data_IF_871137110778
#
_entry.id   IF_871137110778
#
_cell.length_a   1.000
_cell.length_b   1.000
_cell.length_c   1.000
_cell.angle_alpha   90.00
_cell.angle_beta   90.00
_cell.angle_gamma   90.00
#
_symmetry.space_group_name_H-M   'P 1'
#
loop_
_entity.id
_entity.type
_entity.pdbx_description
1 polymer ?
#
# COMPACT_ATOMS: atom_id res chain seq x y z
N UNK A 1 -6.26 -3.40 1.59
CA UNK A 1 -6.05 -4.05 0.22
C UNK A 1 -4.64 -4.57 0.29
N UNK A 2 -4.04 -5.39 0.51
CA UNK A 2 -2.41 -5.57 1.04
C UNK A 2 -1.61 -4.99 -0.31
N UNK A 3 -2.66 -4.61 -1.51
CA UNK A 3 -1.54 -4.75 -2.68
C UNK A 3 -0.12 -3.43 -2.43
N UNK A 4 -0.70 -2.36 -1.78
CA UNK A 4 -0.25 -1.42 -1.29
C UNK A 4 1.09 -1.41 -0.54
N UNK A 5 1.00 -2.89 0.68
CA UNK A 5 2.01 -3.26 1.33
C UNK A 5 3.02 -3.86 0.47
N UNK A 6 1.89 -4.85 -0.41
CA UNK A 6 3.14 -5.59 -1.84
C UNK A 6 4.14 -5.16 -2.33
N UNK A 7 3.69 -3.57 -3.07
CA UNK A 7 4.37 -2.14 -3.79
C UNK A 7 5.59 -1.80 -2.99
N UNK A 8 5.25 -1.90 -1.37
CA UNK A 8 6.31 -1.45 -0.90
C UNK A 8 7.46 -2.37 -0.35
N UNK A 9 7.01 -3.46 -0.09
CA UNK A 9 7.84 -4.98 0.23
C UNK A 9 8.94 -5.05 -1.43
N UNK A 10 7.88 -4.94 -2.33
CA UNK A 10 8.53 -5.31 -3.63
C UNK A 10 9.63 -4.26 -3.86
N UNK A 11 9.34 -2.97 -3.73
CA UNK A 11 9.91 -1.89 -4.10
C UNK A 11 11.10 -1.46 -3.38
N UNK A 12 11.13 -1.63 -2.42
CA UNK A 12 11.99 -0.80 -0.78
C UNK A 12 12.71 -2.30 -0.42
N UNK A 13 12.17 -3.20 0.08
CA UNK A 13 12.73 -4.61 0.95
C UNK A 13 13.53 -4.85 -0.19
N UNK A 14 13.18 -5.21 -1.46
CA UNK A 14 13.88 -6.54 -2.41
C UNK A 14 14.65 -5.29 -3.47
N UNK A 15 13.74 -4.86 -4.26
CA UNK A 15 14.25 -4.13 -5.35
C UNK A 15 15.47 -3.19 -4.89
N UNK A 16 15.02 -1.89 -4.31
CA UNK A 16 16.48 -0.86 -3.44
C UNK A 16 16.95 -1.72 -2.33
N UNK A 17 16.44 -2.48 -1.72
CA UNK A 17 16.99 -3.32 -0.69
C UNK A 17 17.43 -1.68 0.29
N UNK A 18 16.57 -0.75 0.51
CA UNK A 18 16.72 0.41 1.60
C UNK A 18 17.49 -0.44 3.04
N UNK A 19 18.41 0.84 3.20
CA UNK A 19 19.39 0.48 4.69
C UNK A 19 18.79 1.27 5.69
N UNK A 20 19.38 1.02 6.83
CA UNK A 20 19.42 2.21 7.94
C UNK A 20 19.80 3.20 7.43
N UNK A 21 19.70 3.91 7.96
CA UNK A 21 20.42 5.66 7.77
C UNK A 21 20.49 5.85 6.23
N UNK A 22 20.49 5.34 5.36
CA UNK A 22 19.86 5.85 3.79
C UNK A 22 19.22 6.84 3.86
N UNK A 23 19.12 7.36 2.94
CA UNK A 23 17.75 8.90 2.13
C UNK A 23 16.91 8.03 1.41
N UNK A 24 16.02 8.13 1.62
CA UNK A 24 14.62 7.66 0.66
C UNK A 24 13.88 9.16 0.49
N UNK A 25 13.66 9.27 -0.99
CA UNK A 25 12.38 10.84 -1.34
C UNK A 25 11.02 9.25 -1.75
N UNK A 26 10.12 9.91 -1.06
CA UNK A 26 8.67 9.33 -1.31
C UNK A 26 7.56 10.13 -1.76
N UNK A 27 7.99 9.82 -2.83
CA UNK A 27 6.65 10.57 -4.01
C UNK A 27 4.96 10.66 -3.48
N UNK A 28 4.15 11.60 -2.89
CA UNK A 28 2.59 11.68 -3.20
C UNK A 28 2.60 10.69 -1.53
N UNK A 29 3.35 10.92 -0.81
CA UNK A 29 3.78 10.55 0.29
C UNK A 29 2.20 10.34 1.45
N UNK A 30 1.11 11.18 1.09
CA UNK A 30 0.27 11.30 1.76
C UNK A 30 -0.98 10.12 0.86
N UNK A 31 -0.62 9.38 -0.15
CA UNK A 31 -1.46 8.26 -0.58
C UNK A 31 -1.22 7.17 -0.25
N UNK A 32 -1.94 6.31 -0.47
CA UNK A 32 -1.94 4.55 0.56
C UNK A 32 -0.45 4.42 0.37
N UNK A 33 0.04 4.15 -0.77
CA UNK A 33 1.58 3.80 -0.75
C UNK A 33 2.61 4.61 -0.11
N UNK A 34 2.33 5.51 -0.45
CA UNK A 34 3.67 7.12 0.20
C UNK A 34 3.32 6.57 2.06
N UNK A 35 2.16 6.80 2.64
CA UNK A 35 2.25 6.14 3.91
C UNK A 35 2.62 5.15 4.50
N UNK A 36 2.92 3.57 3.70
CA UNK A 36 2.85 2.18 3.89
C UNK A 36 4.81 2.77 3.37
N UNK A 37 4.96 3.49 2.69
CA UNK A 37 6.29 3.58 2.47
C UNK A 37 7.28 4.23 3.68
N UNK A 38 6.34 5.39 3.92
CA UNK A 38 7.08 5.85 5.23
C UNK A 38 7.31 5.75 6.25
N UNK A 39 6.27 4.71 7.09
CA UNK A 39 6.47 3.58 7.85
C UNK A 39 7.46 2.57 7.94
N UNK A 40 7.43 2.14 6.51
CA UNK A 40 8.59 0.79 5.87
C UNK A 40 10.19 1.95 6.15
N UNK A 41 10.37 2.99 5.55
CA UNK A 41 11.49 3.78 5.84
C UNK A 41 11.70 3.98 7.33
N UNK A 42 10.76 4.34 8.09
CA UNK A 42 11.22 4.39 9.42
C UNK A 42 11.29 3.09 9.89
N UNK A 43 10.94 2.11 10.09
CA UNK A 43 11.21 0.55 10.74
C UNK A 43 12.51 0.58 10.16
N UNK A 44 12.98 0.38 8.96
CA UNK A 44 14.74 0.26 8.82
C UNK A 44 15.74 1.61 9.69
N UNK A 45 14.88 2.56 9.52
CA UNK A 45 15.65 3.37 10.54
C UNK A 45 16.44 4.21 9.13
N UNK A 46 15.73 3.95 8.04
CA UNK A 46 16.05 5.22 7.24
C UNK A 46 15.81 6.99 7.01
N UNK A 47 16.34 7.35 6.89
CA UNK A 47 16.30 9.08 6.62
C UNK A 47 15.48 9.29 5.31
N UNK A 48 14.20 10.39 5.54
CA UNK A 48 12.77 9.73 4.94
C UNK A 48 12.57 11.59 4.43
N UNK A 49 12.38 11.97 2.89
CA UNK A 49 12.37 13.35 2.71
C UNK A 49 11.13 12.39 1.49
N UNK A 50 9.80 13.48 1.74
CA UNK A 50 8.72 13.06 1.20
C UNK A 50 7.86 14.74 0.56
N UNK A 51 7.34 13.91 -0.62
CA UNK A 51 6.15 15.00 -0.97
C UNK A 51 4.76 14.71 -0.11
N UNK A 52 4.28 15.84 -0.14
CA UNK A 52 3.21 15.74 1.13
C UNK A 52 3.70 15.04 2.77
N UNK A 53 4.49 15.01 3.31
CA UNK A 53 4.35 14.53 4.60
C UNK A 53 6.05 15.03 5.32
N UNK A 54 6.25 15.32 6.70
CA UNK A 54 7.27 15.67 7.33
C UNK A 54 8.45 16.51 7.19
N UNK A 55 8.93 16.52 5.91
CA UNK A 55 9.67 17.56 5.38
C UNK A 55 9.43 17.81 3.76
N UNK A 56 8.15 18.29 3.53
CA UNK A 56 7.35 18.55 2.58
C UNK A 56 7.61 19.61 1.68
N UNK A 57 7.58 18.89 0.41
CA UNK A 57 7.99 19.61 -1.05
C UNK A 57 6.96 19.65 -1.63
N UNK A 58 7.03 20.31 -2.74
CA UNK A 58 5.52 20.58 -3.67
C UNK A 58 5.29 19.09 -4.41
N UNK A 59 4.02 18.62 -4.71
CA UNK A 59 3.72 18.14 -5.59
C UNK A 59 3.09 17.88 -6.68
N UNK A 60 3.08 19.38 -6.70
CA UNK A 60 2.18 20.35 -8.14
C UNK A 60 3.03 21.32 -8.78
N UNK A 61 4.60 21.47 -8.15
CA UNK A 61 5.26 22.57 -8.41
C UNK A 61 6.69 21.99 -8.92
N UNK A 62 7.57 21.25 -10.11
CA UNK A 62 8.55 20.59 -9.72
C UNK A 62 9.62 21.82 -9.65
N UNK A 63 9.65 23.13 -9.89
CA UNK A 63 10.55 24.16 -9.77
C UNK A 63 11.09 24.31 -7.87
N UNK A 64 9.72 24.62 -7.93
CA UNK A 64 9.77 24.87 -6.35
C UNK A 64 10.13 23.63 -5.59
N UNK A 65 9.89 22.58 -6.00
CA UNK A 65 10.55 20.84 -5.86
C UNK A 65 11.65 21.06 -5.27
N UNK A 66 12.19 21.26 -6.40
CA UNK A 66 13.84 20.90 -6.62
C UNK A 66 14.54 21.85 -5.52
N UNK A 67 14.21 22.95 -5.70
CA UNK A 67 14.35 24.15 -5.07
C UNK A 67 14.29 23.72 -2.87
N UNK A 68 13.25 23.59 -2.75
CA UNK A 68 13.07 22.57 -1.50
C UNK A 68 13.49 22.13 -0.99
N UNK A 69 13.66 20.60 -2.06
CA UNK A 69 14.68 19.41 -1.87
C UNK A 69 16.28 19.52 -1.46
N UNK A 70 16.54 20.57 -2.54
CA UNK A 70 18.20 20.90 -2.20
C UNK A 70 18.09 21.61 -0.79
N UNK A 71 17.47 22.73 -0.24
CA UNK A 71 17.61 22.92 1.22
C UNK A 71 17.27 21.89 2.32
N UNK A 72 16.40 21.47 2.11
CA UNK A 72 16.16 20.07 3.30
C UNK A 72 17.50 19.19 3.39
N UNK A 73 18.13 18.96 1.97
CA UNK A 73 19.18 17.86 2.19
C UNK A 73 20.35 18.57 2.64
N UNK A 74 20.90 19.68 1.95
CA UNK A 74 21.75 20.78 2.93
C UNK A 74 21.56 20.67 4.26
N UNK A 75 20.29 21.30 5.17
CA UNK A 75 20.28 21.29 6.31
C UNK A 75 20.32 19.77 7.20
N UNK A 76 19.66 18.51 6.28
CA UNK A 76 20.28 17.21 6.45
C UNK A 76 21.80 17.19 6.61
N UNK A 77 22.88 17.82 6.34
CA UNK A 77 23.78 17.44 5.75
C UNK A 77 24.21 16.92 4.89
N UNK A 78 23.72 16.56 3.63
CA UNK A 78 23.50 15.77 2.68
C UNK A 78 23.42 16.39 1.25
N UNK A 79 24.05 15.81 0.28
CA UNK A 79 23.93 16.08 -1.33
C UNK A 79 22.88 15.24 -1.82
N UNK A 80 22.36 14.60 -1.34
CA UNK A 80 21.69 13.66 -2.29
C UNK A 80 20.97 12.66 -1.35
N UNK A 81 19.56 11.95 -2.22
CA UNK A 81 19.16 11.01 -1.49
C UNK A 81 19.57 9.47 -2.19
N UNK A 82 19.46 8.12 -1.88
CA UNK A 82 19.68 6.96 -2.36
C UNK A 82 18.90 5.85 -2.74
N UNK A 83 17.44 6.56 -2.51
CA UNK A 83 16.40 5.77 -3.05
C UNK A 83 15.41 6.49 -3.27
N UNK A 84 14.94 6.47 -4.33
CA UNK A 84 13.63 7.35 -4.74
C UNK A 84 12.62 6.25 -4.87
N UNK A 85 11.49 6.60 -4.57
CA UNK A 85 9.81 6.22 -4.61
C UNK A 85 9.11 7.40 -5.31
N UNK A 86 9.03 6.96 -7.06
CA UNK A 86 8.15 7.85 -7.60
C UNK A 86 6.76 7.32 -8.18
N UNK A 87 5.80 8.28 -8.26
CA UNK A 87 4.70 8.18 -8.83
C UNK A 87 4.20 9.29 -9.85
N UNK A 88 5.44 10.42 -10.13
CA UNK A 88 5.00 11.30 -10.44
C UNK A 88 5.57 11.40 -11.52
N UNK A 89 4.87 11.99 -12.59
CA UNK A 89 5.72 11.99 -14.33
C UNK A 89 5.43 13.17 -14.97
N UNK A 90 4.26 13.87 -14.46
CA UNK A 90 4.20 15.62 -14.83
C UNK A 90 5.07 16.13 -14.89
N UNK A 91 5.47 17.76 -14.71
CA UNK A 91 6.03 18.65 -14.81
C UNK A 91 7.48 18.53 -14.12
N UNK A 92 8.22 17.36 -15.07
CA UNK A 92 10.30 16.94 -15.01
C UNK A 92 10.27 16.19 -13.33
N UNK A 93 9.31 15.97 -12.90
CA UNK A 93 9.18 15.20 -11.42
C UNK A 93 10.74 14.07 -11.91
N UNK A 94 10.35 13.02 -12.48
CA UNK A 94 11.67 12.55 -12.94
C UNK A 94 13.17 12.85 -13.35
N UNK A 95 12.89 13.83 -14.07
CA UNK A 95 14.60 14.03 -14.27
C UNK A 95 14.68 15.07 -13.03
N UNK A 96 13.73 15.99 -12.49
CA UNK A 96 14.24 16.72 -11.16
C UNK A 96 14.99 15.61 -9.75
N UNK A 97 13.65 14.47 -10.29
CA UNK A 97 14.10 13.90 -8.55
C UNK A 97 15.25 12.73 -9.18
N UNK A 98 15.88 12.07 -10.27
CA UNK A 98 16.84 11.61 -10.79
C UNK A 98 18.03 12.97 -10.50
N UNK A 99 17.59 14.03 -10.51
CA UNK A 99 18.96 14.66 -10.36
C UNK A 99 19.47 15.15 -8.52
N UNK A 100 18.56 14.42 -8.03
CA UNK A 100 18.91 14.44 -6.48
C UNK A 100 19.26 12.73 -6.23
N UNK A 101 19.45 12.38 -6.47
CA UNK A 101 20.11 11.16 -6.40
C UNK A 101 21.24 11.10 -6.34
N UNK A 102 22.24 10.30 -5.20
CA UNK A 102 23.70 9.73 -5.13
C UNK A 102 23.93 9.27 -6.35
N UNK A 103 25.39 8.67 -6.05
CA UNK A 103 26.41 8.01 -7.01
C UNK A 103 25.59 6.50 -6.89
N UNK A 104 24.84 5.90 -7.84
CA UNK A 104 24.68 4.41 -7.63
C UNK A 104 23.43 4.08 -6.83
N UNK A 105 22.44 5.32 -6.97
CA UNK A 105 21.12 5.46 -6.12
C UNK A 105 20.48 4.39 -6.79
N UNK A 106 19.33 3.94 -6.57
CA UNK A 106 17.79 3.50 -6.54
C UNK A 106 16.73 4.15 -6.59
N UNK A 107 16.04 3.78 -7.64
CA UNK A 107 15.27 4.89 -8.75
C UNK A 107 13.48 3.92 -8.88
N UNK A 108 12.79 3.30 -8.24
CA UNK A 108 11.51 2.67 -8.06
C UNK A 108 10.66 3.13 -8.69
N UNK A 109 10.20 2.98 -9.88
CA UNK A 109 8.96 3.69 -10.63
C UNK A 109 7.72 2.69 -10.14
N UNK A 110 6.39 3.37 -9.62
CA UNK A 110 5.44 2.80 -9.51
C UNK A 110 3.83 3.76 -10.51
N UNK A 111 4.24 4.68 -10.78
CA UNK A 111 3.89 5.41 -12.06
C UNK A 111 3.91 4.65 -13.29
N UNK A 112 2.92 4.86 -14.04
CA UNK A 112 2.30 4.18 -15.30
C UNK A 112 2.19 5.03 -16.59
N UNK A 113 1.76 6.36 -15.92
CA UNK A 113 1.85 7.12 -17.51
C UNK A 113 2.96 8.21 -17.54
N UNK A 114 3.54 8.07 -19.03
CA UNK A 114 4.34 9.01 -19.31
C UNK A 114 6.20 8.90 -18.12
N UNK A 115 6.06 7.61 -17.44
CA UNK A 115 7.26 6.91 -16.92
C UNK A 115 8.39 6.98 -18.28
N UNK A 116 9.74 7.03 -17.89
CA UNK A 116 10.46 6.46 -18.97
C UNK A 116 11.00 5.36 -18.76
N UNK A 117 11.59 5.21 -20.19
CA UNK A 117 12.24 3.89 -20.41
C UNK A 117 13.52 3.22 -19.55
N UNK A 118 13.93 1.95 -19.63
CA UNK A 118 15.21 1.42 -19.07
C UNK A 118 16.33 2.05 -19.93
N UNK A 119 16.27 2.46 -21.45
CA UNK A 119 16.94 2.90 -22.24
C UNK A 119 16.73 3.88 -22.06
N UNK A 120 15.84 4.90 -21.73
CA UNK A 120 15.98 6.48 -21.48
C UNK A 120 16.83 6.71 -19.42
N UNK A 121 16.55 6.22 -19.21
CA UNK A 121 17.08 6.15 -17.77
C UNK A 121 18.90 6.02 -17.77
N UNK A 122 19.05 4.65 -18.49
CA UNK A 122 20.12 4.09 -18.56
C UNK A 122 21.18 5.27 -19.75
N UNK A 123 20.64 6.16 -20.78
CA UNK A 123 20.80 7.23 -21.06
C UNK A 123 21.19 8.35 -20.51
N UNK A 124 20.44 8.71 -19.37
CA UNK A 124 20.76 9.95 -18.50
C UNK A 124 21.65 9.68 -17.53
N UNK A 125 21.20 8.43 -16.82
CA UNK A 125 22.11 7.92 -15.22
C UNK A 125 22.37 7.07 -15.55
N UNK A 126 23.29 6.15 -16.19
CA UNK A 126 24.18 4.68 -16.15
C UNK A 126 24.77 3.91 -14.88
N UNK A 127 24.87 4.96 -14.41
CA UNK A 127 25.41 4.74 -12.56
C UNK A 127 23.76 3.91 -11.57
N UNK A 128 22.53 4.08 -12.00
CA UNK A 128 21.04 4.42 -11.51
C UNK A 128 20.59 3.21 -11.61
N UNK A 129 20.09 2.62 -10.56
CA UNK A 129 19.36 0.78 -10.63
C UNK A 129 17.87 1.50 -10.81
N UNK A 130 16.93 1.79 -12.01
CA UNK A 130 16.10 1.52 -11.79
C UNK A 130 15.10 0.53 -12.26
N UNK A 131 13.76 0.44 -11.65
CA UNK A 131 12.99 -0.61 -11.57
C UNK A 131 11.69 -0.04 -11.87
N UNK A 132 10.66 -0.23 -12.79
CA UNK A 132 9.23 -0.44 -12.93
C UNK A 132 8.53 -1.06 -11.94
N UNK A 133 7.65 -0.99 -10.93
CA UNK A 133 6.97 -1.74 -10.11
C UNK A 133 5.61 -2.02 -10.63
N UNK A 134 5.30 -3.07 -11.32
CA UNK A 134 3.52 -3.20 -11.72
C UNK A 134 3.13 -4.26 -10.76
N UNK A 135 2.29 -4.49 -9.71
CA UNK A 135 1.97 -5.21 -8.85
C UNK A 135 0.54 -6.11 -9.40
N UNK A 136 -0.19 -5.06 -10.61
CA UNK A 136 -1.08 -5.84 -11.59
C UNK A 136 -0.52 -6.62 -11.98
N UNK A 137 0.32 -6.33 -12.89
CA UNK A 137 0.89 -7.51 -14.24
C UNK A 137 1.36 -8.38 -13.19
N UNK A 138 2.15 -8.33 -11.62
CA UNK A 138 2.30 -9.26 -10.76
C UNK A 138 1.33 -10.65 -10.89
N UNK A 139 -0.07 -9.65 -10.19
CA UNK A 139 -0.86 -10.21 -10.02
C UNK A 139 -1.57 -11.47 -11.29
N UNK A 140 -1.16 -10.94 -12.52
CA UNK A 140 -1.59 -11.46 -14.02
C UNK A 140 -0.84 -12.54 -14.19
N UNK A 141 0.58 -12.17 -13.81
CA UNK A 141 1.41 -13.12 -14.92
C UNK A 141 2.19 -13.99 -14.07
N UNK A 142 1.97 -13.40 -12.60
CA UNK A 142 3.32 -13.91 -11.39
C UNK A 142 2.32 -14.18 -9.92
N UNK A 143 1.08 -14.61 -10.71
CA UNK A 143 0.29 -15.05 -8.89
C UNK A 143 1.05 -15.51 -7.59
N UNK A 144 1.93 -17.02 -8.25
CA UNK A 144 2.60 -17.24 -6.90
C UNK A 144 3.80 -16.33 -6.05
N UNK A 145 3.66 -15.39 -7.18
CA UNK A 145 5.24 -14.72 -6.27
C UNK A 145 4.41 -13.55 -5.57
N UNK A 146 3.34 -13.17 -6.43
CA UNK A 146 2.19 -12.24 -5.33
C UNK A 146 1.35 -12.70 -3.87
N UNK A 147 1.49 -14.06 -3.87
CA UNK A 147 0.81 -15.05 -2.82
C UNK A 147 2.19 -14.87 -1.57
N UNK A 148 3.32 -15.12 -2.32
CA UNK A 148 4.44 -15.19 -1.45
C UNK A 148 5.08 -13.80 -1.03
N UNK A 149 4.66 -12.90 -1.17
CA UNK A 149 4.48 -11.12 -0.91
C UNK A 149 3.48 -11.42 0.39
N UNK A 150 2.10 -11.69 0.05
CA UNK A 150 0.70 -11.90 1.22
C UNK A 150 1.20 -12.71 2.07
N UNK A 151 2.27 -14.05 2.37
CA UNK A 151 2.91 -14.90 3.22
C UNK A 151 3.67 -14.12 4.01
N UNK A 152 5.03 -13.54 3.44
CA UNK A 152 5.78 -12.50 4.04
C UNK A 152 4.85 -11.26 4.86
N UNK A 153 3.81 -10.61 4.60
CA UNK A 153 3.39 -9.54 5.50
C UNK A 153 2.63 -10.15 6.20
N UNK A 154 1.70 -11.42 6.41
CA UNK A 154 1.22 -12.06 7.29
C UNK A 154 1.94 -12.18 8.39
N UNK A 155 3.27 -12.61 8.45
CA UNK A 155 4.33 -13.05 9.18
C UNK A 155 4.35 -11.41 10.10
N UNK A 156 4.40 -10.57 9.74
CA UNK A 156 4.87 -9.11 10.03
C UNK A 156 3.25 -8.29 10.53
N UNK A 157 2.14 -8.88 10.26
CA UNK A 157 1.20 -8.52 10.60
C UNK A 157 0.50 -9.26 12.12
N UNK A 158 1.15 -10.91 12.18
CA UNK A 158 1.31 -11.30 13.19
C UNK A 158 2.42 -10.83 14.84
N UNK A 159 2.93 -10.33 14.53
CA UNK A 159 4.27 -9.87 15.42
C UNK A 159 3.95 -8.10 15.58
N UNK A 160 2.81 -7.63 15.29
CA UNK A 160 2.54 -6.31 15.20
C UNK A 160 3.32 -5.56 14.18
N UNK A 161 4.18 -5.83 13.62
CA UNK A 161 5.27 -5.14 12.83
C UNK A 161 4.42 -3.85 11.55
N UNK A 162 3.59 -4.03 11.35
CA UNK A 162 2.47 -3.51 10.43
C UNK A 162 1.70 -2.66 11.04
N UNK A 163 1.41 -1.36 10.65
CA UNK A 163 0.40 -0.76 11.29
C UNK A 163 -0.51 -0.26 10.26
N UNK A 164 -2.15 -0.48 10.97
CA UNK A 164 -3.22 0.04 10.00
C UNK A 164 -3.06 1.73 9.61
N UNK A 165 -3.27 2.27 8.03
CA UNK A 165 -3.14 2.99 7.50
C UNK A 165 -4.76 3.90 7.90
N UNK A 166 -4.69 4.91 7.38
CA UNK A 166 -5.53 5.86 7.87
C UNK A 166 -6.79 5.45 6.89
N UNK A 167 -8.45 5.52 7.48
CA UNK A 167 -8.95 4.96 6.08
C UNK A 167 -10.30 5.87 6.21
N UNK A 168 -10.54 6.64 4.86
CA UNK A 168 -11.48 7.64 4.63
C UNK A 168 -12.71 6.53 3.97
N UNK A 169 -13.62 6.38 5.16
CA UNK A 169 -14.84 5.55 4.89
C UNK A 169 -16.03 6.36 3.97
N UNK A 170 -16.59 5.74 3.53
CA UNK A 170 -18.14 5.99 2.69
C UNK A 170 -18.61 5.00 2.41
N UNK A 171 -19.89 5.16 3.70
CA UNK A 171 -20.75 4.09 3.70
C UNK A 171 -22.03 4.23 2.67
N UNK A 172 -22.09 2.77 2.35
CA UNK A 172 -23.13 2.21 0.56
C UNK A 172 -22.38 2.60 -0.43
N UNK A 173 -22.71 1.62 -1.34
CA UNK A 173 -22.46 1.95 -2.77
C UNK A 173 -22.94 3.53 -3.45
N UNK A 174 -23.85 3.88 -2.92
CA UNK A 174 -24.73 5.18 -3.48
C UNK A 174 -23.91 6.27 -3.58
N UNK A 175 -23.05 6.37 -2.00
CA UNK A 175 -21.56 7.25 -2.03
C UNK A 175 -20.66 7.16 -3.20
N UNK A 176 -21.08 6.19 -3.85
CA UNK A 176 -19.42 5.57 -4.92
C UNK A 176 -19.32 7.21 -5.88
N UNK A 177 -20.17 8.09 -6.11
CA UNK A 177 -19.65 9.24 -7.02
C UNK A 177 -18.98 10.49 -5.88
N UNK A 178 -19.51 10.50 -4.39
CA UNK A 178 -18.99 11.20 -3.78
C UNK A 178 -17.21 11.05 -3.58
N UNK A 179 -17.10 9.34 -3.33
CA UNK A 179 -15.96 9.01 -2.67
C UNK A 179 -15.15 9.41 -4.03
N UNK A 180 -15.74 9.21 -5.47
CA UNK A 180 -14.44 9.73 -6.77
C UNK A 180 -13.92 10.68 -6.57
N UNK A 181 -15.22 11.77 -6.53
CA UNK A 181 -15.08 13.16 -6.52
C UNK A 181 -13.27 13.39 -5.32
N UNK A 182 -13.82 12.85 -4.09
CA UNK A 182 -13.21 13.23 -2.77
C UNK A 182 -11.80 12.55 -3.26
N UNK A 183 -11.52 11.49 -4.36
CA UNK A 183 -10.20 10.75 -4.35
C UNK A 183 -9.83 12.40 -5.49
N UNK A 184 -10.52 12.55 -6.59
CA UNK A 184 -10.18 13.78 -7.83
C UNK A 184 -9.46 14.90 -7.39
N UNK A 185 -10.03 15.27 -5.68
CA UNK A 185 -9.36 16.15 -5.14
C UNK A 185 -7.96 16.02 -4.53
N UNK A 186 -7.24 14.91 -4.81
CA UNK A 186 -6.55 14.35 -3.93
C UNK A 186 -6.09 14.50 -2.52
N UNK A 187 -7.77 15.25 -1.64
CA UNK A 187 -6.80 15.53 -0.60
C UNK A 187 -7.56 14.45 0.64
N UNK A 188 -7.06 13.14 0.31
CA UNK A 188 -7.38 12.30 1.39
C UNK A 188 -6.10 11.54 1.66
N UNK A 189 -6.09 11.35 2.74
CA UNK A 189 -4.86 10.87 3.60
C UNK A 189 -5.02 9.51 3.71
N UNK A 190 -4.46 8.95 3.50
CA UNK A 190 -4.66 6.98 3.50
C UNK A 190 -5.01 6.98 2.31
N UNK A 191 -6.03 5.90 2.49
CA UNK A 191 -7.07 4.46 1.87
C UNK A 191 -8.65 5.54 1.74
N UNK A 192 -9.44 6.17 0.58
CA UNK A 192 -11.03 5.67 0.20
C UNK A 192 -11.48 4.63 0.70
N UNK A 193 -12.53 4.08 1.10
CA UNK A 193 -13.06 2.79 1.01
C UNK A 193 -14.55 3.39 1.47
N UNK A 194 -14.94 2.18 0.14
CA UNK A 194 -16.80 2.49 0.29
C UNK A 194 -17.27 1.19 0.64
N UNK A 195 -17.81 1.27 2.44
CA UNK A 195 -17.91 -0.01 2.95
C UNK A 195 -19.15 -0.16 2.78
N UNK A 196 -19.97 -1.06 2.21
CA UNK A 196 -21.04 -1.87 2.04
C UNK A 196 -21.18 -2.57 3.45
N UNK A 197 -22.65 -2.85 3.73
CA UNK A 197 -22.87 -3.64 4.60
C UNK A 197 -22.70 -5.20 4.43
N UNK A 198 -22.29 -6.10 4.64
CA UNK A 198 -22.44 -7.53 4.88
C UNK A 198 -23.76 -8.25 4.35
N UNK A 199 -23.65 -8.36 3.41
CA UNK A 199 -25.60 -9.10 2.49
C UNK A 199 -25.30 -10.07 3.77
N UNK A 200 -24.66 -10.91 4.27
CA UNK A 200 -24.95 -11.99 5.17
C UNK A 200 -25.74 -11.18 6.43
N UNK A 201 -25.52 -10.17 7.12
CA UNK A 201 -26.01 -9.62 8.13
C UNK A 201 -27.55 -8.92 7.68
N UNK A 202 -28.05 -9.00 6.31
CA UNK A 202 -29.89 -8.30 6.07
C UNK A 202 -30.12 -9.71 7.00
N UNK A 203 -31.21 -9.09 7.96
CA UNK A 203 -32.21 -9.49 8.71
C UNK A 203 -32.99 -10.43 8.69
N UNK A 204 -33.28 -10.49 7.29
CA UNK A 204 -33.81 -11.81 6.16
C UNK A 204 -33.40 -12.79 6.35
N UNK A 205 -32.05 -12.84 6.12
CA UNK A 205 -30.97 -14.40 6.45
C UNK A 205 -31.24 -14.63 7.87
N UNK A 206 -31.47 -14.38 9.10
CA UNK A 206 -31.18 -14.24 10.42
C UNK A 206 -32.38 -16.00 10.79
N UNK A 207 -32.75 -16.71 9.70
CA UNK A 207 -33.53 -17.41 10.17
C UNK A 207 -32.99 -18.96 9.84
N UNK A 208 -32.45 -19.12 9.09
CA UNK A 208 -32.19 -20.38 8.15
C UNK A 208 -30.42 -20.86 8.52
N UNK A 209 -30.07 -22.06 8.73
CA UNK A 209 -28.96 -22.55 9.11
C UNK A 209 -27.95 -22.56 7.92
N UNK A 210 -26.40 -21.91 7.70
CA UNK A 210 -25.70 -21.57 7.08
C UNK A 210 -24.80 -22.75 6.80
N UNK A 211 -24.02 -23.09 5.81
CA UNK A 211 -23.20 -23.92 5.52
C UNK A 211 -21.79 -23.29 5.01
N UNK A 212 -20.92 -23.06 5.58
CA UNK A 212 -19.44 -22.34 5.03
C UNK A 212 -18.40 -23.21 4.78
N UNK A 213 -18.49 -23.56 3.10
CA UNK A 213 -17.21 -24.38 2.73
C UNK A 213 -16.28 -23.97 3.15
N UNK A 214 -14.86 -24.11 3.93
CA UNK A 214 -13.92 -23.56 4.05
C UNK A 214 -13.76 -22.49 5.26
N UNK A 215 -14.72 -22.70 6.65
CA UNK A 215 -14.89 -21.56 6.81
C UNK A 215 -13.89 -21.73 8.14
N UNK A 216 -13.25 -22.60 8.27
CA UNK A 216 -12.14 -23.03 9.65
C UNK A 216 -11.07 -21.81 9.00
N UNK A 217 -11.09 -22.05 7.38
CA UNK A 217 -9.75 -21.06 7.03
C UNK A 217 -10.20 -18.91 7.49
N UNK A 218 -9.42 -18.95 6.94
CA UNK A 218 -9.04 -16.73 8.00
C UNK A 218 -10.40 -16.19 7.23
N UNK A 219 -10.93 -16.23 5.84
CA UNK A 219 -12.29 -15.63 5.61
C UNK A 219 -13.46 -16.65 5.97
N UNK A 220 -13.08 -17.66 6.23
CA UNK A 220 -14.17 -18.54 7.04
C UNK A 220 -14.31 -18.15 8.35
N UNK A 221 -13.51 -17.98 9.18
CA UNK A 221 -13.80 -17.26 10.57
C UNK A 221 -14.70 -16.05 10.70
N UNK A 222 -13.62 -14.85 9.63
CA UNK A 222 -14.70 -13.61 9.69
C UNK A 222 -15.68 -13.77 9.21
N UNK A 223 -15.94 -14.25 8.29
CA UNK A 223 -17.68 -14.55 7.86
C UNK A 223 -18.42 -15.03 8.88
N UNK A 224 -17.70 -16.12 9.75
CA UNK A 224 -18.78 -16.64 10.89
C UNK A 224 -18.45 -15.55 12.04
N UNK A 225 -17.98 -14.61 12.57
CA UNK A 225 -18.16 -13.63 13.02
C UNK A 225 -19.17 -12.76 12.97
N UNK A 226 -19.76 -12.56 11.84
CA UNK A 226 -20.76 -11.72 11.36
C UNK A 226 -21.60 -12.30 11.13
N UNK A 227 -22.30 -13.60 11.15
CA UNK A 227 -23.09 -14.23 10.70
C UNK A 227 -23.48 -15.11 12.29
N UNK A 228 -22.42 -15.45 13.28
CA UNK A 228 -22.75 -16.77 14.01
C UNK A 228 -23.66 -15.45 14.92
N UNK A 229 -23.50 -14.30 14.94
CA UNK A 229 -24.27 -13.45 16.44
C UNK A 229 -26.01 -13.65 15.69
N UNK A 230 -26.37 -14.26 14.78
CA UNK A 230 -28.07 -14.44 14.72
C UNK A 230 -28.38 -15.94 14.41
N UNK A 231 -27.49 -16.79 13.53
CA UNK A 231 -27.72 -18.25 13.08
C UNK A 231 -26.71 -18.98 13.25
N UNK A 232 -27.52 -20.66 13.09
CA UNK A 232 -26.34 -21.54 13.20
C UNK A 232 -25.63 -21.76 11.94
N UNK A 233 -24.09 -21.75 12.43
CA UNK A 233 -22.94 -21.98 11.48
C UNK A 233 -22.47 -23.90 11.29
N UNK A 234 -22.23 -24.09 10.21
CA UNK A 234 -21.69 -24.90 10.11
C UNK A 234 -20.34 -25.07 8.78
N UNK A 235 -18.96 -25.73 9.41
CA UNK A 235 -17.92 -26.07 8.69
C UNK A 235 -17.70 -27.00 8.08
N UNK A 236 -17.44 -26.85 7.13
CA UNK A 236 -17.00 -28.06 5.94
C UNK A 236 -15.39 -27.52 5.58
N UNK A 237 -14.21 -28.69 6.00
CA UNK A 237 -13.27 -28.99 5.59
C UNK A 237 -13.18 -30.32 5.11
N UNK A 238 -11.85 -30.67 3.72
CA UNK A 238 -11.91 -31.37 3.54
C UNK A 238 -11.78 -33.01 4.68
N UNK A 239 -11.56 -33.03 5.57
CA UNK A 239 -11.34 -34.10 6.31
C UNK A 239 -12.38 -34.33 8.04
N UNK A 240 -13.10 -33.31 8.15
CA UNK A 240 -13.78 -33.69 9.18
C UNK A 240 -15.38 -32.41 9.08
N UNK A 241 -16.15 -32.54 9.69
CA UNK A 241 -17.69 -31.81 10.21
C UNK A 241 -17.01 -31.18 11.77
N UNK A 242 -17.40 -30.10 11.96
CA UNK A 242 -17.31 -29.58 12.81
C UNK A 242 -18.58 -28.94 13.00
N UNK A 243 -19.30 -28.82 14.46
CA UNK A 243 -20.32 -28.10 14.86
C UNK A 243 -20.44 -26.96 16.05
N UNK A 244 -20.13 -25.94 15.67
CA UNK A 244 -20.12 -25.35 16.58
C UNK A 244 -21.70 -24.46 17.13
N UNK A 245 -21.92 -24.85 18.12
CA UNK A 245 -23.26 -24.50 18.75
C UNK A 245 -23.06 -23.21 19.86
N UNK A 246 -23.46 -21.71 18.72
CA UNK A 246 -23.23 -20.46 19.28
C UNK A 246 -25.28 -20.99 20.35
N UNK A 247 -24.89 -21.81 21.35
CA UNK A 247 -26.16 -20.94 22.40
C UNK A 247 -26.11 -19.53 22.99
N UNK A 248 -26.29 -18.74 22.39
CA UNK A 248 -26.89 -17.38 22.52
C UNK A 248 -28.43 -17.79 23.57
N UNK A 249 -28.61 -18.16 24.79
CA UNK A 249 -29.53 -17.62 26.40
C UNK A 249 -29.58 -16.43 25.72
N UNK A 250 -30.12 -15.70 25.15
CA UNK A 250 -30.71 -14.17 26.20
C UNK A 250 -32.14 -14.78 26.52
N UNK A 251 -31.59 -14.38 27.68
CA UNK A 251 -32.10 -14.09 28.99
C UNK A 251 -32.24 -12.40 29.10
#
# INVERSE_FOLDING_TARGET
>A
MPVIFVTVEQSLGDLSRLQKGERVLIHAAAGGVGFVAIQYAQFVGAVVFATAGAYITSSRDGAKFKEEMRQMLKDDGAEGVDVVLNSLSHDDYIPRSLALLSKGGRFMEIGKRGIWSVEQMREARPDVLYATVAIDVMMETEPWRYNAYLKRLLERVEVGGLTPINLHIFEGLEQGVAALQFLQRAQNIGKVVIQEQSRMLCRQLQQNPYLLSGGTGALGVAATSEVASSCFVFFSERSKWIRLATCCFCC
#
